data_IF_022944730160
#
_entry.id   IF_022944730160
#
_cell.length_a   1.000
_cell.length_b   1.000
_cell.length_c   1.000
_cell.angle_alpha   90.00
_cell.angle_beta   90.00
_cell.angle_gamma   90.00
#
_symmetry.space_group_name_H-M   'P 1'
#
loop_
_entity.id
_entity.type
_entity.pdbx_description
1 polymer ?
#
# COMPACT_ATOMS: atom_id res chain seq x y z
N UNK A 1 8.03 3.34 -10.97
CA UNK A 1 6.42 2.64 -10.61
C UNK A 1 6.98 1.58 -9.82
N UNK A 2 7.72 0.89 -9.52
CA UNK A 2 7.80 -0.55 -9.14
C UNK A 2 7.90 -0.13 -7.20
N UNK A 3 8.95 0.88 -7.40
CA UNK A 3 9.34 1.78 -5.73
C UNK A 3 8.26 1.92 -4.89
N UNK A 4 7.71 3.12 -5.88
CA UNK A 4 6.23 3.27 -4.95
C UNK A 4 5.57 1.80 -4.77
N UNK A 5 5.08 0.83 -5.47
CA UNK A 5 4.23 0.16 -4.87
C UNK A 5 4.84 -1.06 -4.06
N UNK A 6 6.14 -0.91 -3.97
CA UNK A 6 7.05 -1.67 -2.95
C UNK A 6 6.59 -0.48 -1.57
N UNK A 7 7.12 0.37 -1.13
CA UNK A 7 6.74 1.20 -0.18
C UNK A 7 4.69 1.33 0.30
N UNK A 8 4.48 1.05 -0.64
CA UNK A 8 3.02 0.75 -0.32
C UNK A 8 2.81 -0.68 1.02
N UNK A 9 2.93 -1.55 -0.25
CA UNK A 9 3.26 -2.64 0.63
C UNK A 9 4.09 -2.93 1.64
N UNK A 10 5.86 -2.53 2.07
CA UNK A 10 6.06 -2.75 3.49
C UNK A 10 5.72 -1.62 4.45
N UNK A 11 4.90 -0.48 4.26
CA UNK A 11 4.16 0.03 4.84
C UNK A 11 2.85 -0.52 5.32
N UNK A 12 2.13 -1.40 4.57
CA UNK A 12 1.02 -2.05 5.22
C UNK A 12 1.84 -3.73 5.66
N UNK A 13 2.98 -3.60 5.09
CA UNK A 13 3.56 -5.22 6.19
C UNK A 13 4.12 -4.84 8.06
N UNK A 14 4.27 -3.29 7.97
CA UNK A 14 4.62 -3.10 9.40
C UNK A 14 3.53 -2.67 10.15
N UNK A 15 2.12 -2.59 9.56
CA UNK A 15 0.64 -2.15 10.02
C UNK A 15 0.32 -4.05 10.64
N UNK A 16 0.48 -5.05 10.06
CA UNK A 16 0.42 -6.31 9.95
C UNK A 16 0.64 -6.69 11.41
N UNK A 17 1.76 -6.07 12.26
CA UNK A 17 2.16 -6.49 13.74
C UNK A 17 0.72 -5.67 14.62
N UNK A 18 0.00 -4.70 14.22
CA UNK A 18 -1.19 -3.88 15.33
C UNK A 18 -2.66 -4.77 14.56
N UNK A 19 -3.10 -3.58 13.96
CA UNK A 19 -4.53 -3.49 13.66
C UNK A 19 -4.81 -4.53 12.60
N UNK A 20 -3.91 -5.28 11.73
CA UNK A 20 -4.01 -5.21 10.27
C UNK A 20 -4.71 -4.59 9.66
N UNK A 21 -4.68 -3.69 9.82
CA UNK A 21 -5.82 -2.59 8.70
C UNK A 21 -5.14 -0.96 8.83
N UNK A 22 -4.54 -0.56 7.86
CA UNK A 22 -3.97 0.65 7.95
C UNK A 22 -4.82 1.78 7.07
N UNK A 23 -6.09 3.01 7.81
CA UNK A 23 -6.73 3.76 7.05
C UNK A 23 -5.81 4.69 5.49
N UNK A 24 -6.56 4.79 4.67
CA UNK A 24 -6.32 5.45 3.55
C UNK A 24 -5.18 6.78 3.59
N UNK A 25 -6.03 7.85 4.17
CA UNK A 25 -5.30 9.18 4.54
C UNK A 25 -3.79 8.69 5.06
N UNK A 26 -3.85 7.71 6.12
CA UNK A 26 -2.26 7.13 7.44
C UNK A 26 -1.09 6.88 5.60
N UNK A 27 -2.12 5.94 4.90
CA UNK A 27 -1.27 4.85 4.43
C UNK A 27 -0.75 6.27 3.37
N UNK A 28 -1.39 7.15 2.53
CA UNK A 28 -0.92 8.08 1.91
C UNK A 28 -0.08 9.19 2.69
N UNK A 29 -0.04 9.43 3.70
CA UNK A 29 1.01 9.91 4.42
C UNK A 29 2.49 9.24 4.50
N UNK A 30 2.21 8.16 4.75
CA UNK A 30 3.47 7.52 5.06
C UNK A 30 4.20 7.05 3.74
N UNK A 31 3.29 6.85 2.38
CA UNK A 31 3.95 6.61 1.26
C UNK A 31 4.57 8.02 0.53
N UNK A 32 4.04 9.10 0.75
CA UNK A 32 4.26 10.41 0.53
C UNK A 32 5.54 10.98 1.62
N UNK A 33 5.95 10.38 2.90
CA UNK A 33 6.87 10.86 3.21
C UNK A 33 8.20 10.44 2.71
N UNK A 34 9.04 11.38 2.59
CA UNK A 34 10.27 11.64 1.61
C UNK A 34 10.16 11.63 0.13
N UNK A 35 8.94 11.59 -0.30
CA UNK A 35 9.18 11.71 -1.97
C UNK A 35 9.55 13.46 -2.37
N UNK A 36 10.25 13.58 -3.45
CA UNK A 36 10.20 14.91 -4.02
C UNK A 36 9.27 15.58 -4.43
N UNK A 37 8.39 14.36 -5.08
CA UNK A 37 7.14 15.21 -5.43
C UNK A 37 5.44 14.23 -4.81
N UNK A 38 4.77 14.35 -4.43
CA UNK A 38 3.52 13.94 -3.60
C UNK A 38 2.73 13.08 -4.29
N UNK A 39 2.51 12.44 -4.47
CA UNK A 39 1.09 12.01 -5.15
C UNK A 39 -0.10 12.39 -4.60
N UNK A 40 -1.13 12.88 -5.97
CA UNK A 40 -1.89 13.46 -5.34
C UNK A 40 -3.02 12.26 -5.11
N UNK A 41 -4.14 13.13 -4.23
CA UNK A 41 -5.24 11.41 -3.50
C UNK A 41 -5.45 10.78 -4.84
N UNK A 42 -6.46 11.48 -6.14
CA UNK A 42 -6.48 10.94 -7.28
C UNK A 42 -6.12 9.54 -7.57
N UNK A 43 -4.24 9.84 -7.76
CA UNK A 43 -3.28 9.31 -8.43
C UNK A 43 -3.04 8.49 -7.10
N UNK A 44 -3.29 8.56 -5.93
CA UNK A 44 -2.96 7.70 -5.03
C UNK A 44 -4.02 6.27 -5.03
N UNK A 45 -4.88 6.74 -5.16
CA UNK A 45 -6.04 5.90 -5.42
C UNK A 45 -6.00 4.96 -6.36
N UNK A 46 -5.47 5.50 -7.71
CA UNK A 46 -5.70 4.92 -9.09
C UNK A 46 -4.22 4.06 -8.52
N UNK A 47 -3.27 4.06 -7.67
CA UNK A 47 -2.18 2.71 -7.92
C UNK A 47 -2.66 2.13 -6.55
N UNK A 48 -3.69 2.28 -5.82
CA UNK A 48 -4.25 1.27 -4.49
C UNK A 48 -4.89 0.47 -5.31
N UNK A 49 -5.79 0.79 -6.10
CA UNK A 49 -6.51 0.04 -7.22
C UNK A 49 -5.92 -1.12 -8.36
N UNK A 50 -4.79 -0.77 -8.89
CA UNK A 50 -3.95 -1.03 -9.19
C UNK A 50 -3.46 -2.68 -8.77
N UNK A 51 -2.52 -1.99 -7.71
CA UNK A 51 -2.50 -3.10 -6.21
C UNK A 51 -3.49 -4.23 -6.21
N UNK A 52 -4.52 -3.59 -5.97
CA UNK A 52 -5.82 -4.71 -5.48
C UNK A 52 -6.47 -5.18 -7.02
N UNK A 53 -6.54 -4.72 -8.11
CA UNK A 53 -6.29 -5.62 -9.35
C UNK A 53 -5.54 -6.64 -9.47
N UNK A 54 -4.07 -6.52 -9.04
CA UNK A 54 -2.76 -7.52 -9.12
C UNK A 54 -3.32 -8.70 -7.77
N UNK A 55 -4.32 -8.23 -6.50
CA UNK A 55 -4.14 -9.30 -5.35
C UNK A 55 -3.07 -8.73 -4.56
N UNK A 56 -2.35 -7.87 -4.18
CA UNK A 56 -1.18 -7.70 -3.56
C UNK A 56 -1.88 -6.68 -2.34
N UNK A 57 -3.22 -6.20 -2.35
CA UNK A 57 -3.90 -5.85 -1.30
C UNK A 57 -5.22 -6.00 -1.18
N UNK A 58 -5.98 -5.37 -0.36
CA UNK A 58 -7.01 -5.99 -0.07
C UNK A 58 -8.04 -4.40 0.75
N UNK A 59 -8.62 -4.28 0.49
CA UNK A 59 -9.60 -3.37 1.24
C UNK A 59 -11.14 -3.29 2.05
N UNK A 60 -11.42 -2.55 2.62
CA UNK A 60 -12.67 -2.91 3.19
C UNK A 60 -13.93 -2.23 1.82
N UNK A 61 -15.55 -2.35 2.49
CA UNK A 61 -16.00 -1.98 0.64
C UNK A 61 -15.94 -0.73 0.64
N UNK A 62 -16.09 0.63 1.53
CA UNK A 62 -15.72 1.78 1.55
C UNK A 62 -13.89 2.33 1.20
N UNK A 63 -13.15 1.45 0.87
CA UNK A 63 -11.52 1.73 0.19
C UNK A 63 -11.45 2.25 1.70
N UNK A 64 -11.70 3.09 3.25
CA UNK A 64 -11.12 3.55 4.14
C UNK A 64 -10.16 2.39 4.22
N UNK A 65 -10.03 1.25 4.50
CA UNK A 65 -8.62 0.71 5.53
C UNK A 65 -8.23 0.20 4.15
N UNK A 66 -7.07 -0.36 4.16
CA UNK A 66 -6.28 -1.25 3.22
C UNK A 66 -5.42 -2.64 4.50
N UNK A 67 -5.11 -3.59 3.72
CA UNK A 67 -4.42 -4.92 4.34
C UNK A 67 -3.82 -5.47 2.93
N UNK A 68 -2.18 -5.98 3.10
CA UNK A 68 -1.28 -6.58 2.46
C UNK A 68 -2.24 -7.92 2.19
N UNK A 69 -2.12 -8.33 0.87
CA UNK A 69 -1.98 -10.08 1.29
C UNK A 69 -0.87 -11.06 1.27
N UNK A 70 -1.38 -12.32 1.31
CA UNK A 70 0.17 -13.24 1.01
C UNK A 70 0.28 -12.97 0.18
N UNK A 71 0.26 -12.84 -1.47
CA UNK A 71 0.42 -12.48 -2.48
C UNK A 71 1.54 -11.13 -2.81
N UNK A 72 0.79 -10.33 -1.15
CA UNK A 72 1.52 -9.18 -1.34
C UNK A 72 3.41 -9.39 -0.68
N UNK A 73 3.07 -9.76 0.44
CA UNK A 73 4.32 -10.54 1.40
C UNK A 73 5.28 -11.01 0.67
N UNK A 74 4.53 -12.01 -0.45
CA UNK A 74 5.28 -13.05 -1.25
C UNK A 74 6.03 -12.09 -2.00
N UNK A 75 5.50 -11.50 -2.78
CA UNK A 75 5.74 -10.30 -3.94
C UNK A 75 6.97 -9.17 -3.02
N UNK A 76 7.09 -9.21 -1.85
CA UNK A 76 8.15 -8.32 -1.37
C UNK A 76 9.29 -8.84 -0.89
N UNK A 77 9.00 -10.02 -0.41
CA UNK A 77 10.09 -11.16 -0.15
C UNK A 77 11.55 -11.31 -1.69
N UNK A 78 10.61 -10.65 -2.47
CA UNK A 78 11.45 -11.30 -4.03
C UNK A 78 12.13 -9.81 -4.47
N UNK A 79 11.23 -8.65 -4.43
CA UNK A 79 11.62 -7.39 -4.89
C UNK A 79 12.28 -6.44 -4.01
N UNK A 80 12.44 -6.77 -2.18
CA UNK A 80 12.75 -5.62 -1.29
C UNK A 80 14.13 -5.74 -0.92
N UNK A 81 15.06 -6.67 -2.26
CA UNK A 81 16.45 -7.00 -2.08
C UNK A 81 17.08 -5.56 -2.69
#
# INVERSE_FOLDING_TARGET
MDKLKIKILENLKLVVKGSNKLPLNNLEILVNSGLKEHLLGGQFIELLNTLKMEGLITSNENNWYFSITQKGLDYLAVHSK
#
